data_IF_661596708802
#
_entry.id   IF_661596708802
#
_cell.length_a   1.000
_cell.length_b   1.000
_cell.length_c   1.000
_cell.angle_alpha   90.00
_cell.angle_beta   90.00
_cell.angle_gamma   90.00
#
_symmetry.space_group_name_H-M   'P 1'
#
loop_
_entity.id
_entity.type
_entity.pdbx_description
1 polymer ?
#
# COMPACT_ATOMS: atom_id res chain seq x y z
N UNK A 1 -11.55 -13.66 10.33
CA UNK A 1 -10.67 -13.84 11.53
C UNK A 1 -10.97 -13.57 12.67
N UNK A 2 -11.37 -14.70 13.26
CA UNK A 2 -11.95 -14.00 14.95
C UNK A 2 -11.24 -14.18 15.59
N UNK A 3 -11.23 -13.37 17.15
CA UNK A 3 -10.36 -13.21 17.43
C UNK A 3 -9.47 -14.50 18.16
N UNK A 4 -10.29 -15.59 18.43
CA UNK A 4 -9.56 -17.02 19.09
C UNK A 4 -8.86 -17.42 17.72
N UNK A 5 -9.80 -17.03 17.08
CA UNK A 5 -8.44 -17.91 15.28
C UNK A 5 -6.51 -17.33 15.73
N UNK A 6 -6.85 -15.60 15.89
CA UNK A 6 -5.89 -14.53 15.89
C UNK A 6 -4.91 -15.46 17.51
N UNK A 7 -5.39 -15.63 18.20
CA UNK A 7 -5.14 -16.22 19.79
C UNK A 7 -4.62 -17.50 19.58
N UNK A 8 -4.77 -18.52 18.82
CA UNK A 8 -4.10 -19.64 18.42
C UNK A 8 -3.12 -19.11 17.45
N UNK A 9 -3.22 -18.16 16.38
CA UNK A 9 -2.18 -18.13 15.31
C UNK A 9 -0.75 -17.45 16.09
N UNK A 10 -1.07 -16.56 16.48
CA UNK A 10 0.21 -16.04 17.17
C UNK A 10 1.23 -16.19 17.51
N UNK A 11 0.86 -17.14 18.86
CA UNK A 11 2.05 -17.67 19.36
C UNK A 11 2.61 -18.45 18.12
N UNK A 12 2.45 -19.04 17.54
CA UNK A 12 2.92 -20.09 16.21
C UNK A 12 3.47 -19.02 14.95
N UNK A 13 3.07 -17.70 14.89
CA UNK A 13 3.38 -17.35 13.75
C UNK A 13 4.93 -16.88 13.97
N UNK A 14 4.96 -16.18 15.47
CA UNK A 14 6.46 -15.69 15.79
C UNK A 14 7.39 -17.15 15.63
N UNK A 15 6.90 -17.83 16.27
CA UNK A 15 7.58 -18.85 16.35
C UNK A 15 8.17 -19.52 15.35
N UNK A 16 7.20 -19.87 13.98
CA UNK A 16 7.24 -20.45 12.90
C UNK A 16 8.25 -19.41 11.74
N UNK A 17 7.94 -17.82 12.31
CA UNK A 17 8.92 -16.83 11.50
C UNK A 17 10.03 -17.05 11.85
N UNK A 18 10.40 -17.39 13.23
CA UNK A 18 12.07 -17.73 13.55
C UNK A 18 12.57 -18.68 13.25
N UNK A 19 12.27 -19.95 13.24
CA UNK A 19 12.06 -21.04 11.99
C UNK A 19 12.98 -20.54 10.45
N UNK A 20 11.81 -20.12 9.50
CA UNK A 20 12.31 -19.37 8.69
C UNK A 20 13.27 -18.91 8.39
N UNK A 21 13.50 -17.53 9.31
CA UNK A 21 14.72 -16.89 9.47
C UNK A 21 15.72 -17.49 9.93
N UNK A 22 15.88 -18.21 10.25
CA UNK A 22 17.11 -19.32 10.81
C UNK A 22 17.49 -20.20 9.26
N UNK A 23 16.55 -20.83 8.91
CA UNK A 23 16.52 -21.43 7.69
C UNK A 23 17.52 -21.10 6.54
N UNK A 24 18.73 -20.06 6.25
CA UNK A 24 19.54 -19.56 5.72
C UNK A 24 19.40 -19.90 4.36
N UNK A 25 19.63 -21.15 4.38
CA UNK A 25 19.98 -22.31 3.18
C UNK A 25 18.79 -22.20 2.27
N UNK A 26 17.56 -21.91 2.28
CA UNK A 26 16.41 -21.57 1.48
C UNK A 26 16.46 -20.09 1.21
N UNK A 27 16.72 -19.08 1.50
CA UNK A 27 16.52 -17.39 1.18
C UNK A 27 16.58 -17.55 -0.21
N UNK A 28 17.21 -18.38 -0.78
CA UNK A 28 17.67 -18.52 -2.39
C UNK A 28 16.14 -17.65 -3.20
N UNK A 29 16.52 -17.00 -3.85
CA UNK A 29 15.64 -15.78 -4.62
C UNK A 29 14.86 -17.04 -5.83
N UNK A 30 15.48 -18.19 -5.91
CA UNK A 30 14.52 -19.13 -7.06
C UNK A 30 13.49 -19.78 -6.28
N UNK A 31 13.16 -19.86 -4.99
CA UNK A 31 11.93 -20.32 -4.41
C UNK A 31 11.35 -19.78 -3.74
N UNK A 32 11.58 -18.81 -2.59
CA UNK A 32 11.00 -18.18 -1.75
C UNK A 32 10.57 -17.00 -2.65
N UNK A 33 10.87 -16.52 -3.82
CA UNK A 33 10.44 -14.99 -4.31
C UNK A 33 10.79 -13.89 -3.57
N UNK A 34 11.48 -14.00 -2.43
CA UNK A 34 12.56 -13.04 -1.97
C UNK A 34 13.26 -12.63 -2.80
N UNK A 35 12.86 -11.73 -3.47
CA UNK A 35 13.63 -10.96 -4.27
C UNK A 35 15.46 -10.54 -3.95
N UNK A 36 15.64 -10.33 -2.84
CA UNK A 36 16.96 -10.18 -2.11
C UNK A 36 17.50 -10.86 -1.53
N UNK A 37 16.70 -12.00 -0.79
CA UNK A 37 17.56 -13.08 -0.94
C UNK A 37 17.94 -12.51 0.64
N UNK A 38 17.15 -11.88 1.70
CA UNK A 38 17.97 -11.58 2.74
C UNK A 38 16.76 -12.29 4.00
N UNK A 39 15.68 -13.08 3.69
CA UNK A 39 14.84 -13.34 4.53
C UNK A 39 13.76 -12.69 4.79
N UNK A 40 13.67 -11.50 4.17
CA UNK A 40 13.02 -10.31 4.03
C UNK A 40 11.18 -10.98 4.37
N UNK A 41 10.92 -11.99 3.82
CA UNK A 41 9.18 -12.89 3.86
C UNK A 41 9.46 -14.00 4.55
N UNK A 42 9.96 -13.67 5.55
CA UNK A 42 10.51 -14.98 6.18
C UNK A 42 8.67 -15.07 7.53
N UNK A 43 8.62 -13.86 7.37
CA UNK A 43 7.51 -13.41 8.20
C UNK A 43 5.95 -13.84 8.09
N UNK A 44 5.84 -13.84 6.43
CA UNK A 44 4.77 -13.77 5.28
C UNK A 44 4.68 -15.36 5.41
N UNK A 45 5.78 -16.05 5.55
CA UNK A 45 6.06 -17.64 5.57
C UNK A 45 5.84 -18.19 6.98
N UNK A 46 5.86 -17.90 7.74
CA UNK A 46 5.62 -17.99 9.46
C UNK A 46 4.26 -17.68 9.70
N UNK A 47 3.54 -16.57 8.94
CA UNK A 47 2.10 -16.54 8.74
C UNK A 47 1.25 -18.05 8.36
N UNK A 48 1.94 -18.39 6.67
CA UNK A 48 1.42 -19.25 6.07
C UNK A 48 1.48 -20.96 7.24
N UNK A 49 2.71 -21.22 7.52
CA UNK A 49 2.73 -22.21 8.11
C UNK A 49 2.03 -22.55 9.56
N UNK A 50 1.90 -21.24 10.50
CA UNK A 50 1.49 -20.99 11.69
C UNK A 50 0.21 -21.25 11.53
N UNK A 51 -0.60 -20.89 10.26
CA UNK A 51 -1.78 -20.68 9.79
C UNK A 51 -2.72 -22.18 9.22
N UNK A 52 -1.60 -23.04 9.00
CA UNK A 52 -1.83 -24.00 8.66
C UNK A 52 -1.83 -25.12 9.87
N UNK A 53 -0.96 -24.78 10.46
CA UNK A 53 -1.18 -25.30 11.35
C UNK A 53 -2.16 -25.67 12.79
N UNK A 54 -2.66 -24.42 12.81
CA UNK A 54 -4.06 -23.89 13.83
C UNK A 54 -4.95 -24.56 12.69
N UNK A 55 -4.90 -25.10 11.61
CA UNK A 55 -6.30 -25.48 10.46
C UNK A 55 -6.85 -24.55 10.42
N UNK A 56 -6.54 -23.16 10.13
CA UNK A 56 -7.18 -21.69 9.29
C UNK A 56 -7.21 -21.90 7.79
N UNK A 57 -8.36 -21.88 7.45
CA UNK A 57 -9.02 -21.75 6.24
C UNK A 57 -8.88 -20.44 5.84
N UNK A 58 -8.21 -20.62 4.68
CA UNK A 58 -8.06 -18.80 3.59
C UNK A 58 -9.04 -19.10 2.13
N UNK A 59 -9.72 -17.73 2.10
CA UNK A 59 -10.30 -17.29 0.83
C UNK A 59 -9.09 -16.63 -0.01
N UNK A 60 -8.94 -17.01 -0.86
CA UNK A 60 -8.29 -16.68 -1.92
C UNK A 60 -9.14 -15.66 -2.97
N UNK A 61 -8.97 -13.73 -3.11
CA UNK A 61 -9.34 -13.17 -3.77
C UNK A 61 -8.07 -12.60 -4.81
N UNK A 62 -8.09 -12.99 -6.07
CA UNK A 62 -7.09 -12.61 -7.26
C UNK A 62 -7.85 -11.27 -7.43
N UNK A 63 -9.02 -10.56 -6.85
CA UNK A 63 -9.40 -9.43 -7.49
C UNK A 63 -9.40 -7.84 -6.91
N UNK A 64 -8.65 -8.17 -5.41
CA UNK A 64 -8.96 -6.94 -4.61
C UNK A 64 -7.56 -6.43 -4.63
N UNK A 65 -6.57 -6.62 -5.12
CA UNK A 65 -5.06 -5.65 -4.56
C UNK A 65 -4.08 -6.72 -6.19
N UNK A 66 -3.43 -5.63 -6.74
CA UNK A 66 -2.76 -6.23 -7.61
C UNK A 66 -1.21 -5.31 -7.23
N UNK A 67 -0.49 -6.11 -7.64
CA UNK A 67 0.99 -4.97 -8.14
C UNK A 67 1.10 -3.81 -9.22
N UNK A 68 1.55 -2.77 -8.85
CA UNK A 68 1.64 -2.48 -10.29
C UNK A 68 2.74 -2.86 -11.48
N UNK A 69 2.59 -2.93 -12.20
CA UNK A 69 3.88 -3.66 -13.40
C UNK A 69 2.48 -4.73 -13.63
N UNK A 70 1.79 -5.39 -13.20
CA UNK A 70 1.09 -6.83 -13.41
C UNK A 70 -0.40 -6.84 -14.08
N UNK A 71 -0.57 -7.10 -14.80
CA UNK A 71 -1.60 -7.60 -16.04
C UNK A 71 -2.77 -8.05 -14.72
N UNK A 72 -4.00 -7.38 -14.72
CA UNK A 72 -5.11 -7.17 -13.68
C UNK A 72 -5.80 -9.00 -14.57
N UNK A 73 -6.57 -10.15 -13.53
CA UNK A 73 -7.38 -10.74 -14.68
C UNK A 73 -8.34 -10.09 -15.25
N UNK A 74 -8.99 -10.35 -16.54
CA UNK A 74 -10.10 -9.94 -17.40
C UNK A 74 -11.21 -9.75 -16.86
N UNK A 75 -11.89 -9.05 -16.93
CA UNK A 75 -13.36 -8.63 -15.96
C UNK A 75 -12.88 -7.91 -14.49
N UNK A 76 -12.02 -8.16 -14.13
CA UNK A 76 -11.24 -7.21 -12.61
C UNK A 76 -10.63 -6.05 -12.25
N UNK A 77 -11.62 -5.20 -11.43
CA UNK A 77 -10.88 -4.22 -11.36
C UNK A 77 -10.67 -4.20 -10.12
N UNK A 78 -9.02 -4.01 -9.24
CA UNK A 78 -8.28 -4.32 -7.79
C UNK A 78 -8.89 -2.38 -7.19
N UNK A 79 -8.69 -3.12 -6.08
CA UNK A 79 -8.79 -1.97 -5.42
C UNK A 79 -7.79 -1.35 -4.60
N UNK A 80 -6.85 -1.99 -4.67
CA UNK A 80 -6.21 -2.25 -3.70
C UNK A 80 -4.71 -2.06 -4.68
N UNK A 81 -3.70 -1.11 -4.65
CA UNK A 81 -2.25 -1.08 -5.45
C UNK A 81 -1.24 -1.53 -4.49
N UNK A 82 -0.46 -2.46 -4.76
CA UNK A 82 0.72 -2.69 -3.52
C UNK A 82 1.60 -2.67 -4.25
N UNK A 83 2.35 -1.30 -4.15
CA UNK A 83 3.50 -0.59 -5.10
C UNK A 83 5.10 -1.29 -4.21
N UNK A 84 5.20 -2.22 -4.21
CA UNK A 84 6.07 -2.76 -2.95
C UNK A 84 7.28 -3.63 -4.09
N UNK A 85 7.22 -3.50 -5.45
CA UNK A 85 8.06 -4.23 -6.15
C UNK A 85 8.47 -3.16 -7.63
N UNK A 86 9.60 -3.02 -8.10
CA UNK A 86 10.13 -2.50 -8.79
C UNK A 86 8.88 -2.56 -10.54
N UNK A 87 8.59 -1.83 -10.80
CA UNK A 87 7.96 -1.75 -12.27
C UNK A 87 8.03 -0.76 -13.16
N UNK A 88 7.34 -1.12 -14.63
CA UNK A 88 8.02 -0.13 -15.91
C UNK A 88 6.91 -0.34 -16.69
N UNK A 89 7.05 1.40 -16.94
CA UNK A 89 6.09 1.65 -18.40
C UNK A 89 6.31 2.22 -19.64
N UNK A 90 6.79 1.69 -20.15
CA UNK A 90 8.08 1.68 -21.46
C UNK A 90 9.26 2.01 -21.34
N UNK A 91 9.85 3.28 -21.30
CA UNK A 91 11.24 3.45 -20.83
C UNK A 91 11.37 4.45 -19.47
N UNK A 92 10.26 4.28 -18.58
CA UNK A 92 9.64 5.01 -17.26
C UNK A 92 10.09 3.60 -16.16
N UNK A 93 10.39 4.15 -15.22
CA UNK A 93 10.35 2.73 -13.84
C UNK A 93 10.13 3.70 -12.74
N UNK A 94 9.90 2.74 -11.40
CA UNK A 94 9.83 3.53 -10.30
C UNK A 94 10.30 2.04 -9.61
N UNK A 95 10.84 2.22 -8.42
CA UNK A 95 11.08 1.56 -7.44
C UNK A 95 10.97 1.79 -6.17
N UNK A 96 10.34 1.53 -5.32
CA UNK A 96 10.26 1.61 -3.84
C UNK A 96 11.65 2.15 -2.74
N UNK A 97 12.61 0.80 -3.63
CA UNK A 97 13.61 1.07 -2.46
C UNK A 97 14.20 1.89 -3.30
N UNK A 98 14.58 2.51 -4.28
CA UNK A 98 15.15 3.43 -4.85
C UNK A 98 15.19 4.81 -3.92
N UNK A 99 14.00 5.73 -3.40
CA UNK A 99 13.17 6.20 -2.29
C UNK A 99 13.35 5.97 -0.90
N UNK A 100 14.50 4.78 -0.37
CA UNK A 100 14.68 4.66 1.05
C UNK A 100 14.86 5.80 2.12
N UNK A 101 16.01 6.69 1.38
CA UNK A 101 16.29 7.64 2.35
C UNK A 101 15.68 8.86 2.13
N UNK A 102 14.87 8.69 1.43
CA UNK A 102 14.36 10.13 0.32
C UNK A 102 13.89 11.26 1.56
N UNK A 103 14.06 12.23 0.79
CA UNK A 103 13.65 13.31 2.12
C UNK A 103 12.80 14.04 1.44
N UNK A 104 11.90 13.96 0.28
CA UNK A 104 10.75 14.50 -0.95
C UNK A 104 9.52 15.30 -0.17
N UNK A 105 9.67 14.63 1.15
CA UNK A 105 8.39 15.63 1.52
C UNK A 105 8.81 16.64 2.42
N UNK A 106 10.03 16.85 2.20
CA UNK A 106 10.36 18.09 2.92
C UNK A 106 11.02 19.24 1.95
N UNK A 107 11.31 18.21 0.75
CA UNK A 107 11.64 19.07 0.12
C UNK A 107 10.96 20.35 -1.08
N UNK A 108 10.37 21.13 -0.56
CA UNK A 108 9.51 21.72 -1.39
C UNK A 108 9.39 21.79 -2.92
N UNK A 109 8.46 21.22 -3.43
CA UNK A 109 7.32 21.44 -4.36
C UNK A 109 8.80 20.05 -5.27
N UNK A 110 9.33 19.35 -5.00
CA UNK A 110 9.64 17.99 -5.22
C UNK A 110 8.92 16.86 -5.49
N UNK A 111 8.80 16.10 -6.65
CA UNK A 111 8.37 14.85 -7.09
C UNK A 111 8.87 13.75 -7.37
N UNK A 112 7.71 12.64 -7.75
CA UNK A 112 8.98 11.56 -8.11
C UNK A 112 8.65 12.15 -9.55
N UNK A 113 9.31 11.52 -10.30
CA UNK A 113 9.50 11.24 -11.64
C UNK A 113 8.35 11.16 -12.43
N UNK A 114 7.58 11.77 -12.93
CA UNK A 114 6.72 11.54 -14.11
C UNK A 114 6.54 10.75 -14.73
N UNK A 115 5.40 9.52 -14.46
CA UNK A 115 5.10 8.59 -15.41
C UNK A 115 4.47 9.37 -16.77
N UNK A 116 4.76 8.25 -17.82
CA UNK A 116 4.00 8.64 -18.92
C UNK A 116 2.46 8.86 -18.85
N UNK A 117 2.22 10.28 -19.95
CA UNK A 117 0.80 10.49 -19.83
C UNK A 117 -0.06 9.49 -20.81
N UNK A 118 -1.31 9.33 -20.26
CA UNK A 118 -2.07 8.54 -20.53
C UNK A 118 -2.56 7.98 -22.51
N UNK A 119 -1.90 9.26 -22.80
CA UNK A 119 -2.12 9.26 -24.37
C UNK A 119 -0.58 8.48 -25.03
N UNK A 120 0.52 8.61 -24.16
CA UNK A 120 1.63 8.00 -24.55
C UNK A 120 1.22 6.18 -24.53
N UNK A 121 0.60 6.02 -23.19
CA UNK A 121 0.23 4.68 -22.86
C UNK A 121 -0.54 4.19 -24.49
N UNK A 122 -1.51 5.00 -24.76
CA UNK A 122 -2.72 4.36 -25.97
C UNK A 122 -1.54 4.10 -27.17
N UNK A 123 -0.67 4.69 -27.47
CA UNK A 123 0.23 5.09 -28.38
C UNK A 123 1.63 3.31 -28.06
N UNK A 124 1.74 3.38 -26.82
CA UNK A 124 2.30 2.08 -26.75
C UNK A 124 2.15 0.89 -26.65
N UNK A 125 0.74 0.84 -26.22
CA UNK A 125 0.45 -0.70 -26.39
C UNK A 125 -0.93 -0.80 -26.93
N UNK A 126 -1.78 -1.62 -27.44
CA UNK A 126 -2.72 -1.95 -28.26
C UNK A 126 -3.71 -3.05 -27.53
N UNK A 127 -3.09 -3.72 -26.83
CA UNK A 127 -3.99 -4.89 -25.79
C UNK A 127 -4.66 -4.11 -24.80
N UNK A 128 -5.99 -4.02 -24.52
CA UNK A 128 -6.66 -3.79 -23.78
C UNK A 128 -6.06 -3.89 -22.58
N UNK A 129 -5.66 -5.22 -21.99
CA UNK A 129 -5.88 -6.26 -20.57
C UNK A 129 -4.81 -5.19 -20.02
N UNK A 130 -3.43 -5.38 -20.97
CA UNK A 130 -1.90 -4.79 -20.73
C UNK A 130 -2.32 -3.29 -20.90
N UNK A 131 -3.04 -2.85 -21.14
CA UNK A 131 -3.08 -1.30 -21.31
C UNK A 131 -3.69 -0.60 -20.10
N UNK A 132 -4.52 -1.34 -19.28
CA UNK A 132 -5.09 -1.35 -18.19
C UNK A 132 -4.57 -1.73 -16.95
N UNK A 133 -3.44 -2.20 -16.83
CA UNK A 133 -2.50 -3.08 -16.64
C UNK A 133 -1.31 -1.11 -16.45
N UNK A 134 -0.76 -1.26 -17.47
CA UNK A 134 -0.32 0.51 -17.32
C UNK A 134 -0.66 1.87 -16.77
N UNK A 135 -2.25 1.64 -17.18
CA UNK A 135 -2.71 2.60 -16.24
C UNK A 135 -3.03 2.89 -14.93
N UNK A 136 -3.16 1.54 -14.32
CA UNK A 136 -3.02 1.26 -12.89
C UNK A 136 -1.48 1.43 -12.54
N UNK A 137 -0.31 1.36 -13.10
CA UNK A 137 0.76 1.38 -12.55
C UNK A 137 0.90 3.04 -13.15
N UNK A 138 0.87 3.61 -13.95
CA UNK A 138 0.81 5.46 -13.66
C UNK A 138 0.19 6.01 -13.31
N UNK A 139 -1.27 5.45 -12.32
CA UNK A 139 -2.03 5.75 -11.62
C UNK A 139 -1.42 6.07 -10.08
N UNK A 140 -0.76 5.00 -9.52
CA UNK A 140 0.23 4.27 -8.34
C UNK A 140 0.95 6.15 -8.31
N UNK A 141 1.95 6.30 -9.47
CA UNK A 141 2.45 7.24 -9.22
C UNK A 141 2.17 9.07 -9.21
N UNK A 142 1.12 9.13 -10.21
CA UNK A 142 0.17 9.80 -9.82
C UNK A 142 -0.60 10.02 -8.46
N UNK A 143 -1.05 9.49 -8.07
CA UNK A 143 -1.45 9.38 -6.86
C UNK A 143 -0.06 9.57 -6.06
N UNK A 144 0.31 9.53 -5.35
CA UNK A 144 1.57 9.49 -4.53
C UNK A 144 2.18 10.96 -5.16
N UNK A 145 2.50 11.73 -6.33
CA UNK A 145 2.87 12.89 -6.75
C UNK A 145 1.64 13.90 -6.63
N UNK A 146 0.04 13.26 -6.28
CA UNK A 146 -0.81 14.20 -5.62
C UNK A 146 -0.88 14.61 -4.70
N UNK A 147 -0.96 13.93 -3.86
CA UNK A 147 -0.56 13.36 -2.29
C UNK A 147 0.68 14.68 -1.67
N UNK A 148 2.09 14.27 -2.76
CA UNK A 148 2.78 15.47 -1.78
C UNK A 148 2.76 16.67 -2.40
N UNK A 149 2.39 17.09 -3.97
CA UNK A 149 1.87 18.06 -4.27
C UNK A 149 0.99 18.96 -3.09
N UNK A 150 -0.41 17.78 -2.40
CA UNK A 150 -0.69 19.07 -1.52
C UNK A 150 -0.29 18.88 -0.33
N UNK A 151 0.49 18.34 -0.01
CA UNK A 151 1.31 18.14 1.24
C UNK A 151 2.07 19.49 1.76
N UNK A 152 3.14 19.89 0.52
CA UNK A 152 3.58 20.72 0.56
C UNK A 152 2.88 21.88 0.70
N UNK A 153 1.88 21.86 -0.23
CA UNK A 153 1.03 23.49 -0.14
C UNK A 153 0.60 23.39 0.97
N UNK A 154 0.56 22.41 2.07
CA UNK A 154 -0.11 22.40 3.20
C UNK A 154 0.89 22.94 4.43
N UNK A 155 1.81 22.68 3.78
CA UNK A 155 3.48 22.93 4.71
C UNK A 155 3.68 24.69 4.66
N UNK A 156 2.88 24.96 3.80
CA UNK A 156 3.25 26.60 3.00
C UNK A 156 5.00 26.65 2.33
N UNK A 157 4.91 25.81 1.44
CA UNK A 157 5.76 25.83 0.30
C UNK A 157 5.54 26.80 -0.63
N UNK A 158 6.58 27.49 -1.18
CA UNK A 158 6.29 28.20 -2.27
C UNK A 158 5.79 27.82 -3.72
N UNK A 159 4.91 28.41 -4.56
CA UNK A 159 3.84 27.78 -5.20
C UNK A 159 4.90 27.14 -6.62
N UNK A 160 5.06 25.60 -6.86
CA UNK A 160 5.64 25.16 -7.95
C UNK A 160 5.60 25.95 -9.27
N UNK A 161 6.38 26.50 -9.94
CA UNK A 161 6.49 26.48 -11.25
C UNK A 161 6.03 25.91 -12.19
N UNK A 162 5.22 26.68 -13.46
CA UNK A 162 4.18 25.64 -13.90
C UNK A 162 5.16 24.84 -14.76
N UNK A 163 4.05 23.59 -14.91
CA UNK A 163 4.35 22.16 -16.14
C UNK A 163 3.06 21.48 -16.28
N UNK A 164 3.84 21.05 -17.77
CA UNK A 164 2.52 20.31 -18.04
C UNK A 164 2.00 19.44 -17.29
N UNK A 165 2.86 18.72 -16.33
CA UNK A 165 2.51 17.59 -15.53
C UNK A 165 2.11 18.09 -14.41
N UNK A 166 2.07 19.59 -13.79
CA UNK A 166 1.82 19.56 -12.68
C UNK A 166 0.22 19.95 -12.91
N UNK A 167 -0.17 20.43 -14.43
CA UNK A 167 -1.13 21.14 -15.08
C UNK A 167 -2.11 19.83 -15.35
N UNK A 168 -1.80 18.54 -15.32
CA UNK A 168 -2.31 16.88 -15.39
C UNK A 168 -2.53 16.77 -14.01
N UNK A 169 -1.56 16.72 -13.00
CA UNK A 169 -2.19 16.06 -11.99
C UNK A 169 -3.31 17.05 -11.26
N UNK A 170 -3.19 18.73 -11.41
CA UNK A 170 -4.27 19.22 -11.06
C UNK A 170 -5.69 18.95 -11.47
N UNK A 171 -5.60 18.07 -13.01
CA UNK A 171 -6.82 17.68 -13.65
C UNK A 171 -7.70 16.63 -13.03
N UNK A 172 -8.80 16.81 -13.06
CA UNK A 172 -9.62 15.32 -12.90
C UNK A 172 -9.56 14.81 -14.10
N UNK A 173 -8.54 14.55 -15.42
CA UNK A 173 -9.08 14.46 -16.45
C UNK A 173 -8.14 12.57 -16.18
N UNK A 174 -7.43 12.22 -15.34
CA UNK A 174 -6.61 11.11 -14.78
C UNK A 174 -7.65 10.09 -13.81
N UNK A 175 -8.24 10.59 -13.54
CA UNK A 175 -9.56 9.51 -12.58
C UNK A 175 -10.59 9.28 -13.41
N UNK A 176 -10.77 10.19 -14.23
CA UNK A 176 -11.78 10.03 -15.23
C UNK A 176 -11.05 8.97 -16.11
N UNK A 177 -10.10 9.17 -16.41
CA UNK A 177 -9.98 7.90 -17.33
C UNK A 177 -9.69 6.34 -16.53
N UNK A 178 -9.03 6.54 -15.78
CA UNK A 178 -9.26 5.46 -14.83
C UNK A 178 -10.21 5.05 -14.07
N UNK A 179 -11.45 5.26 -14.14
CA UNK A 179 -12.46 5.46 -13.06
C UNK A 179 -12.63 3.73 -12.97
N UNK A 180 -12.47 3.00 -11.96
CA UNK A 180 -13.33 1.57 -12.24
C UNK A 180 -14.66 1.63 -13.17
N UNK A 181 -14.85 0.78 -14.39
CA UNK A 181 -15.52 0.63 -15.47
C UNK A 181 -16.67 -0.16 -14.46
N UNK A 182 -16.61 -1.33 -13.99
CA UNK A 182 -16.84 -2.50 -13.35
C UNK A 182 -17.03 -2.45 -12.25
N UNK A 183 -17.17 -1.41 -11.30
CA UNK A 183 -18.21 -1.18 -9.98
C UNK A 183 -19.41 -1.64 -10.06
N UNK A 184 -20.10 -2.50 -10.27
CA UNK A 184 -21.59 -2.68 -10.03
C UNK A 184 -21.49 -2.52 -8.31
N UNK A 185 -22.49 -1.38 -7.62
CA UNK A 185 -22.44 -1.37 -6.44
C UNK A 185 -23.49 -2.36 -6.34
N UNK A 186 -24.70 -2.68 -7.33
CA UNK A 186 -25.50 -3.54 -7.64
C UNK A 186 -25.53 -5.25 -7.70
N UNK A 187 -24.27 -5.47 -7.87
CA UNK A 187 -23.81 -7.12 -7.67
C UNK A 187 -23.61 -7.29 -6.46
N UNK A 188 -23.35 -6.83 -5.31
CA UNK A 188 -23.08 -6.88 -3.92
C UNK A 188 -24.75 -6.97 -3.65
N UNK A 189 -25.68 -6.60 -3.73
CA UNK A 189 -27.11 -6.44 -3.51
C UNK A 189 -27.70 -7.99 -3.82
N UNK A 190 -27.44 -8.12 -5.10
CA UNK A 190 -27.73 -9.86 -5.59
C UNK A 190 -27.51 -11.11 -4.99
N UNK A 191 -26.31 -11.13 -4.26
CA UNK A 191 -25.92 -12.41 -3.63
C UNK A 191 -26.14 -12.69 -1.89
N UNK A 192 -26.88 -11.42 -1.37
CA UNK A 192 -27.55 -11.78 -0.23
C UNK A 192 -29.30 -11.36 0.03
N UNK A 193 -29.57 -12.20 -1.36
CA UNK A 193 -31.57 -12.93 -1.02
C UNK A 193 -31.56 -13.88 -0.54
N UNK A 194 -31.01 -14.14 0.74
CA UNK A 194 -31.36 -15.85 1.82
C UNK A 194 -32.10 -14.19 2.84
N UNK A 195 -33.77 -14.31 2.69
CA UNK A 195 -34.75 -13.67 3.61
C UNK A 195 -33.77 -13.34 5.26
N UNK A 196 -33.51 -12.17 4.81
CA UNK A 196 -34.04 -11.45 6.87
C UNK A 196 -34.78 -10.44 6.51
N UNK A 197 -35.69 -9.95 6.62
CA UNK A 197 -37.06 -9.73 7.33
C UNK A 197 -36.82 -7.86 7.46
N UNK A 198 -37.54 -7.25 7.25
CA UNK A 198 -37.31 -5.60 7.18
C UNK A 198 -36.91 -5.50 8.83
N UNK A 199 -36.17 -5.20 9.21
CA UNK A 199 -35.74 -4.45 10.64
C UNK A 199 -34.48 -4.29 10.87
N UNK A 200 -33.95 -2.77 10.38
CA UNK A 200 -33.04 -2.18 11.36
C UNK A 200 -32.02 -1.22 10.34
N UNK A 201 -32.28 -0.19 10.77
CA UNK A 201 -31.47 0.77 10.45
C UNK A 201 -29.65 -0.05 10.64
N UNK A 202 -29.05 -0.32 9.11
CA UNK A 202 -28.22 -1.39 9.39
C UNK A 202 -26.79 -0.17 9.70
N UNK A 203 -26.74 -0.28 11.05
CA UNK A 203 -25.34 -0.55 11.43
C UNK A 203 -24.17 -0.84 11.17
N UNK A 204 -24.03 -0.13 10.34
CA UNK A 204 -22.59 -0.30 9.72
C UNK A 204 -21.69 -0.79 10.46
N UNK A 205 -20.25 -1.63 10.72
CA UNK A 205 -19.49 -1.51 11.65
C UNK A 205 -18.59 -0.52 11.62
N UNK A 206 -18.66 -0.08 13.31
CA UNK A 206 -17.00 0.76 12.94
C UNK A 206 -16.28 0.47 12.36
N UNK A 207 -16.04 1.07 11.44
CA UNK A 207 -14.84 0.75 10.66
C UNK A 207 -13.37 1.76 11.09
N UNK A 208 -12.07 1.40 11.31
CA UNK A 208 -11.59 2.33 11.70
C UNK A 208 -9.77 1.32 11.50
N UNK A 209 -9.07 2.35 10.40
CA UNK A 209 -8.20 1.71 9.38
C UNK A 209 -6.76 2.24 10.12
N UNK A 210 -5.95 0.85 10.68
CA UNK A 210 -4.96 1.03 11.17
C UNK A 210 -3.67 0.76 10.45
N UNK A 211 -2.23 1.43 10.17
CA UNK A 211 -0.98 1.44 9.74
C UNK A 211 0.06 1.45 10.22
N UNK A 212 1.33 0.90 10.20
CA UNK A 212 2.29 1.49 11.24
C UNK A 212 3.59 1.97 10.28
N UNK A 213 4.07 2.22 10.67
CA UNK A 213 5.28 2.73 10.41
C UNK A 213 6.55 3.03 11.47
N UNK A 214 7.75 3.64 10.61
CA UNK A 214 8.74 3.60 11.69
C UNK A 214 9.72 5.00 11.51
N UNK A 215 10.07 5.93 12.26
CA UNK A 215 10.62 7.06 12.62
C UNK A 215 11.63 7.00 10.94
N UNK A 216 11.52 7.42 10.13
CA UNK A 216 12.24 7.54 9.12
C UNK A 216 11.38 8.32 7.48
N UNK A 217 12.88 8.67 6.71
CA UNK A 217 12.13 9.57 5.30
C UNK A 217 11.15 8.31 4.52
N UNK A 218 11.90 7.23 4.58
CA UNK A 218 11.37 6.30 4.01
C UNK A 218 9.51 6.00 3.76
N UNK A 219 9.33 5.77 5.43
CA UNK A 219 7.86 5.99 5.99
C UNK A 219 7.58 7.11 5.76
N UNK A 220 7.57 8.47 5.75
CA UNK A 220 7.27 10.03 5.59
C UNK A 220 6.69 9.97 4.10
N UNK A 221 7.21 9.95 3.33
CA UNK A 221 6.86 9.80 1.61
C UNK A 221 5.80 8.76 1.46
N UNK A 222 5.52 7.89 2.10
CA UNK A 222 4.80 6.73 2.28
C UNK A 222 3.63 7.11 2.66
N UNK A 223 3.37 7.60 4.01
CA UNK A 223 2.49 8.47 4.93
C UNK A 223 1.46 9.11 4.07
N UNK A 224 2.52 10.43 3.71
CA UNK A 224 1.59 11.14 2.79
C UNK A 224 0.72 10.83 1.53
N UNK A 225 1.69 9.72 0.88
CA UNK A 225 1.11 9.26 -0.09
C UNK A 225 -0.46 8.29 0.26
N UNK A 226 -0.40 7.48 1.39
CA UNK A 226 -1.24 6.58 2.00
C UNK A 226 -2.64 7.63 2.29
N UNK A 227 -2.15 8.61 3.22
CA UNK A 227 -2.93 10.10 3.57
C UNK A 227 -3.76 10.19 2.08
N UNK A 228 -2.95 10.56 1.72
CA UNK A 228 -4.24 11.26 0.50
C UNK A 228 -4.67 10.26 -0.24
N UNK A 229 -4.14 8.76 -0.45
CA UNK A 229 -5.07 7.87 -1.11
C UNK A 229 -5.59 7.17 -0.32
N UNK A 230 -6.42 7.00 0.80
CA UNK A 230 -6.90 6.84 1.97
C UNK A 230 -8.59 8.43 1.68
N UNK A 231 -8.25 9.55 1.71
CA UNK A 231 -9.12 10.51 1.80
C UNK A 231 -9.51 10.11 0.31
N UNK A 232 -8.82 10.05 -1.10
CA UNK A 232 -9.60 10.00 -2.39
C UNK A 232 -10.24 8.81 -2.45
N UNK A 233 -10.04 7.83 -1.99
CA UNK A 233 -11.10 6.55 -2.22
C UNK A 233 -12.00 6.22 -1.24
N UNK A 234 -12.96 7.22 -0.34
CA UNK A 234 -13.67 7.24 0.11
C UNK A 234 -13.75 6.12 1.39
N UNK A 235 -12.90 5.30 1.87
CA UNK A 235 -12.73 4.67 2.50
C UNK A 235 -13.24 5.32 4.26
N UNK A 236 -14.56 4.48 4.35
CA UNK A 236 -15.32 4.66 5.46
C UNK A 236 -14.34 5.23 6.92
N UNK A 237 -14.67 5.89 8.12
CA UNK A 237 -14.03 5.63 8.76
C UNK A 237 -12.86 6.62 9.58
N UNK A 238 -12.47 6.09 10.87
CA UNK A 238 -10.95 7.32 11.33
C UNK A 238 -9.93 6.28 10.37
N UNK A 239 -8.51 7.22 10.37
CA UNK A 239 -7.72 6.48 9.73
C UNK A 239 -6.80 6.70 11.17
N UNK A 240 -5.59 6.08 11.52
CA UNK A 240 -4.53 6.57 12.61
C UNK A 240 -3.47 5.09 12.62
N UNK A 241 -1.93 5.90 12.52
CA UNK A 241 -0.78 5.59 12.59
C UNK A 241 -0.24 5.18 13.92
N UNK A 242 0.16 3.78 13.92
CA UNK A 242 0.88 3.40 15.16
C UNK A 242 2.66 3.81 14.27
N UNK A 243 3.12 4.86 14.96
CA UNK A 243 4.62 5.07 14.62
C UNK A 243 5.61 4.67 15.91
N UNK A 244 6.19 3.61 15.28
CA UNK A 244 7.41 2.80 16.25
C UNK A 244 8.59 3.70 15.79
N UNK A 245 9.13 4.22 17.06
CA UNK A 245 10.33 4.91 17.06
C UNK A 245 11.58 4.99 18.54
N UNK A 246 12.38 5.00 18.69
CA UNK A 246 13.25 5.13 19.49
C UNK A 246 13.25 6.11 20.25
N UNK A 247 13.68 6.23 21.36
CA UNK A 247 13.14 7.84 22.21
C UNK A 247 14.72 8.71 21.34
N UNK A 248 15.50 8.10 21.11
CA UNK A 248 16.36 9.11 19.95
C UNK A 248 15.78 9.06 18.96
N UNK A 249 15.46 8.55 18.25
CA UNK A 249 15.20 8.96 16.92
C UNK A 249 14.08 10.04 17.00
N UNK A 250 12.82 9.49 18.26
CA UNK A 250 11.95 10.48 18.00
C UNK A 250 12.15 12.09 18.85
N UNK A 251 13.21 12.58 18.45
CA UNK A 251 13.33 13.33 19.51
C UNK A 251 13.69 14.56 18.29
N UNK A 252 13.99 14.02 17.15
CA UNK A 252 15.01 14.91 15.82
C UNK A 252 13.73 14.78 15.06
N UNK A 253 13.10 13.66 14.86
CA UNK A 253 11.86 13.18 14.26
C UNK A 253 10.72 14.52 13.50
N UNK A 254 10.39 14.59 12.53
CA UNK A 254 10.04 15.50 11.60
C UNK A 254 8.78 15.14 11.82
N UNK A 255 8.09 13.91 10.82
CA UNK A 255 7.17 13.66 10.58
C UNK A 255 6.42 12.88 11.54
N UNK A 256 5.95 13.98 12.35
CA UNK A 256 5.12 13.49 13.64
C UNK A 256 4.05 13.59 13.31
N UNK A 257 3.32 14.71 12.67
CA UNK A 257 1.90 15.53 12.38
C UNK A 257 1.43 14.90 10.66
N UNK A 258 2.21 13.72 10.17
CA UNK A 258 1.68 13.43 8.79
C UNK A 258 0.62 12.97 8.78
N UNK A 259 0.04 12.37 9.99
CA UNK A 259 -1.22 11.11 10.06
C UNK A 259 -1.46 11.94 11.41
N UNK A 260 -3.04 11.58 11.79
CA UNK A 260 -3.50 10.59 13.01
C UNK A 260 -2.23 9.91 13.30
N UNK A 261 -1.66 9.91 14.81
CA UNK A 261 -0.52 9.59 15.12
C UNK A 261 -0.97 8.78 17.08
N UNK A 262 -0.47 7.17 17.05
CA UNK A 262 -0.64 6.77 18.13
C UNK A 262 1.10 6.26 18.25
N UNK A 263 1.62 6.73 19.17
CA UNK A 263 3.41 6.46 19.68
C UNK A 263 3.32 5.04 20.22
N UNK A 264 4.06 4.40 19.24
CA UNK A 264 4.22 2.52 20.13
C UNK A 264 5.45 2.58 20.20
N UNK A 265 6.01 1.80 21.26
CA UNK A 265 7.32 0.97 21.58
C UNK A 265 8.54 0.71 20.30
N UNK A 266 9.06 0.83 20.13
CA UNK A 266 10.10 0.68 19.38
C UNK A 266 10.32 -0.93 19.59
N UNK A 267 10.21 -1.76 18.18
CA UNK A 267 9.95 -3.76 17.66
C UNK A 267 11.00 -3.14 16.95
N UNK A 268 11.99 -2.54 16.70
CA UNK A 268 13.21 -2.22 14.91
C UNK A 268 14.14 -3.07 15.77
N UNK A 269 14.26 -3.41 17.22
CA UNK A 269 15.33 -5.06 16.94
C UNK A 269 14.25 -5.87 18.19
N UNK A 270 14.44 -7.18 17.98
CA UNK A 270 13.24 -7.92 19.03
C UNK A 270 14.24 -8.08 20.35
N UNK A 271 13.56 -8.02 21.70
CA UNK A 271 13.82 -7.52 22.53
C UNK A 271 15.06 -8.91 23.45
N UNK A 272 14.10 -10.23 22.74
CA UNK A 272 14.87 -11.36 23.08
C UNK A 272 15.89 -11.98 22.08
N UNK A 273 15.77 -11.69 20.68
CA UNK A 273 16.80 -12.46 19.83
C UNK A 273 17.76 -10.93 19.49
N UNK A 274 17.56 -10.00 19.57
CA UNK A 274 18.06 -8.73 18.88
C UNK A 274 18.12 -8.92 17.46
N UNK A 275 17.52 -9.17 16.60
CA UNK A 275 17.33 -9.53 15.57
C UNK A 275 16.34 -8.18 14.95
N UNK A 276 16.86 -7.73 13.53
CA UNK A 276 16.09 -6.51 13.00
C UNK A 276 14.79 -6.96 12.35
#
# INVERSE_FOLDING_TARGET
MHIDDLRALAPLWLSKTEEVRQDKSHWSTNITGDIYGMGWISEMYGYSFGAAEVGLRHKINDDIMIYPGYTPRIGTEPLILHYGLPFKVGNWSFSKLEHHEDGIVYDCNRLFPPPPFPREVEVMESDPNVKRALYLSIECINTLNEGLLLHHTSVGCPKPQWSKYLSFLKSKRFSELTKPKYWNSLKVENKLTVQHVALSKSRHPKIHTLFSTECSSYFDWQTVGLMHSFRISGQPGNITRLLSCTDEELKNYKGRDLAPTHYVPSMNRHPLTGDW
#
